data_IF_342202703569
#
_entry.id   IF_342202703569
#
_cell.length_a   1.000
_cell.length_b   1.000
_cell.length_c   1.000
_cell.angle_alpha   90.00
_cell.angle_beta   90.00
_cell.angle_gamma   90.00
#
_symmetry.space_group_name_H-M   'P 1'
#
loop_
_entity.id
_entity.type
_entity.pdbx_description
1 polymer ?
#
# COMPACT_ATOMS: atom_id res chain seq x y z
N UNK A 1 5.48 6.16 29.44
CA UNK A 1 4.37 6.09 28.31
C UNK A 1 4.82 6.40 26.48
N UNK A 2 5.10 4.99 25.60
CA UNK A 2 5.88 5.96 24.21
C UNK A 2 4.46 6.09 23.50
N UNK A 3 4.38 7.95 22.77
CA UNK A 3 3.52 8.15 21.90
C UNK A 3 3.76 7.41 20.52
N UNK A 4 4.53 6.47 20.83
CA UNK A 4 4.69 5.70 19.27
C UNK A 4 3.28 5.08 19.13
N UNK A 5 2.67 4.35 20.04
CA UNK A 5 1.54 3.87 19.90
C UNK A 5 0.31 4.40 20.68
N UNK A 6 0.37 5.86 20.18
CA UNK A 6 -0.66 6.36 20.55
C UNK A 6 -1.47 6.58 19.51
N UNK A 7 -2.84 6.56 18.68
CA UNK A 7 -3.49 6.99 17.84
C UNK A 7 -2.89 8.25 17.26
N UNK A 8 -3.45 8.76 15.78
CA UNK A 8 -3.13 9.86 15.23
C UNK A 8 -4.34 10.41 14.70
N UNK A 9 -4.69 11.16 14.62
CA UNK A 9 -5.75 12.02 13.25
C UNK A 9 -5.15 12.64 12.35
N UNK A 10 -5.85 12.38 10.87
CA UNK A 10 -5.07 13.41 10.11
C UNK A 10 -6.58 13.43 9.09
N UNK A 11 -7.27 14.73 8.82
CA UNK A 11 -8.51 14.89 8.49
C UNK A 11 -9.59 14.06 9.31
N UNK A 12 -9.75 13.20 8.44
CA UNK A 12 -11.42 12.58 8.97
C UNK A 12 -10.17 10.71 9.39
N UNK A 13 -9.52 10.48 8.69
CA UNK A 13 -8.77 9.45 9.03
C UNK A 13 -7.83 9.25 10.18
N UNK A 14 -8.52 8.38 11.03
CA UNK A 14 -8.02 7.79 12.13
C UNK A 14 -6.52 6.63 12.05
N UNK A 15 -5.41 6.79 12.47
CA UNK A 15 -4.48 5.33 12.64
C UNK A 15 -4.28 5.42 13.71
N UNK A 16 -4.52 3.86 14.36
CA UNK A 16 -4.42 2.75 15.12
C UNK A 16 -3.01 3.45 16.58
N UNK A 17 -1.68 3.82 15.45
CA UNK A 17 -0.57 4.02 15.93
C UNK A 17 0.44 4.89 15.09
N UNK A 18 1.45 5.29 15.66
CA UNK A 18 2.52 6.14 15.05
C UNK A 18 3.88 5.27 13.51
N UNK A 19 3.12 3.91 13.30
CA UNK A 19 4.28 3.24 12.97
C UNK A 19 3.55 3.52 11.44
N UNK A 20 4.65 3.57 10.59
CA UNK A 20 3.86 3.69 8.98
C UNK A 20 5.00 3.07 7.83
N UNK A 21 4.36 2.10 7.23
CA UNK A 21 5.35 1.83 6.43
C UNK A 21 5.49 2.31 5.51
N UNK A 22 6.64 2.87 4.73
CA UNK A 22 7.05 3.98 3.86
C UNK A 22 6.52 3.25 2.19
N UNK A 23 6.81 4.08 1.47
CA UNK A 23 6.70 3.13 -0.24
C UNK A 23 7.81 3.03 -0.29
N UNK A 24 8.03 1.27 -0.49
CA UNK A 24 9.37 0.76 -1.15
C UNK A 24 9.33 -0.16 -2.38
N UNK A 25 9.58 0.59 -3.52
CA UNK A 25 9.60 -0.35 -5.00
C UNK A 25 10.37 -1.80 -4.55
N UNK A 26 8.94 -2.50 -5.22
CA UNK A 26 9.27 -3.93 -5.25
C UNK A 26 10.11 -4.65 -6.30
N UNK A 27 9.66 -3.48 -7.72
CA UNK A 27 9.92 -4.27 -9.06
C UNK A 27 9.47 -5.42 -9.68
N UNK A 28 8.05 -5.87 -8.91
CA UNK A 28 7.70 -7.16 -9.10
C UNK A 28 6.47 -7.06 -9.82
N UNK A 29 5.75 -6.15 -10.23
CA UNK A 29 4.38 -5.42 -11.27
C UNK A 29 4.93 -6.45 -12.47
N UNK A 30 4.38 -6.72 -13.46
CA UNK A 30 3.82 -7.54 -14.57
C UNK A 30 2.84 -6.58 -15.49
N UNK A 31 3.20 -5.44 -16.39
CA UNK A 31 2.91 -5.00 -17.58
C UNK A 31 1.95 -3.75 -16.53
N UNK A 32 2.55 -3.50 -15.36
CA UNK A 32 1.89 -2.36 -14.48
C UNK A 32 1.15 -3.23 -13.39
N UNK A 33 0.47 -4.23 -13.75
CA UNK A 33 0.01 -5.08 -12.80
C UNK A 33 0.13 -5.46 -11.82
N UNK A 34 -0.33 -5.30 -10.67
CA UNK A 34 0.23 -5.64 -8.95
C UNK A 34 -0.26 -7.45 -9.25
N UNK A 35 0.05 -8.23 -8.03
CA UNK A 35 -0.01 -9.37 -8.00
C UNK A 35 0.20 -9.86 -7.09
N UNK A 36 0.50 -11.45 -6.86
CA UNK A 36 0.43 -12.44 -5.69
C UNK A 36 1.91 -12.17 -4.73
N UNK A 37 3.05 -11.35 -5.39
CA UNK A 37 4.58 -10.75 -4.69
C UNK A 37 3.67 -9.83 -3.40
N UNK A 38 2.62 -8.50 -4.49
CA UNK A 38 2.52 -7.69 -3.63
C UNK A 38 1.40 -7.85 -2.40
N UNK A 39 0.43 -8.81 -2.34
CA UNK A 39 -0.73 -9.18 -1.80
C UNK A 39 -0.10 -10.11 -0.55
N UNK A 40 1.52 -10.50 -0.87
CA UNK A 40 1.80 -11.51 0.34
C UNK A 40 3.08 -10.13 1.05
N UNK A 41 3.71 -9.60 0.56
CA UNK A 41 4.64 -8.54 0.72
C UNK A 41 3.29 -7.39 1.85
N UNK A 42 2.62 -6.92 0.98
CA UNK A 42 1.96 -5.98 1.61
C UNK A 42 1.21 -6.47 2.78
N UNK A 43 0.74 -7.86 2.98
CA UNK A 43 0.03 -8.38 3.71
C UNK A 43 0.37 -8.32 4.95
N UNK A 44 1.86 -9.00 4.95
CA UNK A 44 2.77 -9.11 5.65
C UNK A 44 3.08 -7.99 7.04
N UNK A 45 2.63 -6.65 6.50
CA UNK A 45 2.89 -5.64 7.18
C UNK A 45 1.41 -5.32 7.63
N UNK A 46 0.36 -5.86 7.04
CA UNK A 46 -1.33 -5.73 7.93
C UNK A 46 -1.64 -6.55 8.94
N UNK A 47 -0.71 -7.63 8.56
CA UNK A 47 -0.88 -8.10 10.15
C UNK A 47 0.30 -8.04 11.49
N UNK A 48 1.41 -7.15 10.82
CA UNK A 48 2.25 -6.38 12.14
C UNK A 48 1.32 -5.77 12.50
N UNK A 49 0.27 -4.59 12.53
CA UNK A 49 -0.46 -4.15 13.13
C UNK A 49 0.10 -2.59 12.84
N UNK A 50 0.42 -2.36 11.75
CA UNK A 50 1.13 -0.89 11.52
C UNK A 50 -0.19 0.00 11.29
N UNK A 51 0.50 1.43 11.63
CA UNK A 51 -1.06 2.18 11.86
C UNK A 51 -1.78 2.42 10.43
N UNK A 52 -0.25 2.08 9.41
CA UNK A 52 -0.48 2.71 8.45
C UNK A 52 0.75 1.95 7.04
N UNK A 53 -0.04 1.44 5.71
CA UNK A 53 0.97 1.23 4.54
C UNK A 53 0.97 1.85 3.86
N UNK A 54 2.17 2.18 3.09
CA UNK A 54 1.96 3.31 1.66
C UNK A 54 2.31 2.33 0.99
N UNK A 55 1.39 1.91 -0.57
CA UNK A 55 1.76 1.27 -1.24
C UNK A 55 2.89 2.08 -2.34
N UNK A 56 3.86 1.28 -3.06
CA UNK A 56 4.84 1.62 -3.52
C UNK A 56 4.71 2.67 -4.71
N UNK A 57 6.29 3.47 -5.12
CA UNK A 57 5.55 4.58 -5.84
C UNK A 57 4.78 3.82 -7.63
N UNK A 58 3.75 4.03 -7.86
CA UNK A 58 2.96 3.71 -8.82
C UNK A 58 2.48 4.45 -10.00
N UNK A 59 3.04 4.15 -11.42
CA UNK A 59 3.05 5.00 -12.09
C UNK A 59 1.62 5.00 -12.71
N UNK A 60 1.50 6.78 -13.13
CA UNK A 60 0.11 7.28 -13.51
C UNK A 60 -0.40 7.28 -15.01
N UNK A 61 0.61 6.39 -15.51
CA UNK A 61 0.84 6.30 -16.97
C UNK A 61 2.18 5.55 -17.45
N UNK A 62 1.80 4.40 -18.41
CA UNK A 62 3.15 3.55 -18.65
C UNK A 62 4.43 3.67 -18.64
N UNK A 63 4.81 5.02 -19.18
CA UNK A 63 5.85 5.52 -19.78
C UNK A 63 6.36 6.60 -17.95
N UNK A 64 5.87 6.46 -17.23
CA UNK A 64 5.83 7.32 -15.66
C UNK A 64 6.43 6.39 -14.94
N UNK A 65 6.50 4.91 -14.87
CA UNK A 65 7.00 3.74 -13.88
C UNK A 65 9.14 4.27 -14.43
N UNK A 66 9.22 3.71 -13.04
CA UNK A 66 10.97 3.98 -12.81
C UNK A 66 11.55 2.76 -13.35
N UNK A 67 11.05 1.84 -14.16
CA UNK A 67 11.14 0.56 -14.24
C UNK A 67 10.30 -0.19 -14.77
N UNK A 68 10.36 -1.30 -15.72
CA UNK A 68 9.27 -2.21 -16.30
C UNK A 68 8.28 -3.00 -14.79
N UNK A 69 9.24 -3.23 -14.11
CA UNK A 69 8.32 -4.06 -12.92
C UNK A 69 7.75 -3.05 -11.57
N UNK A 70 7.59 -1.48 -11.81
CA UNK A 70 6.58 -0.77 -11.11
C UNK A 70 5.09 -1.15 -11.42
N UNK A 71 4.58 -1.03 -10.41
CA UNK A 71 3.01 -0.87 -10.90
C UNK A 71 2.36 0.21 -11.51
N UNK A 72 0.97 0.39 -12.04
CA UNK A 72 0.80 2.04 -12.51
C UNK A 72 -0.42 1.67 -11.91
N UNK A 73 -1.51 2.78 -12.04
CA UNK A 73 -2.70 2.97 -11.79
C UNK A 73 -3.06 3.94 -13.11
N UNK A 74 -3.52 3.72 -14.23
CA UNK A 74 -3.56 4.25 -15.25
C UNK A 74 -4.99 4.02 -15.91
N UNK A 75 -5.53 2.84 -15.51
CA UNK A 75 -6.66 2.75 -16.00
C UNK A 75 -7.37 2.21 -14.60
N UNK A 76 -8.91 1.82 -14.98
CA UNK A 76 -9.55 0.89 -13.55
C UNK A 76 -9.37 -0.75 -13.94
N UNK A 77 -8.62 -1.28 -14.70
CA UNK A 77 -8.00 -2.56 -14.16
C UNK A 77 -6.80 -2.63 -13.40
N UNK A 78 -6.06 -1.18 -13.89
CA UNK A 78 -4.80 -1.34 -12.92
C UNK A 78 -5.40 -1.24 -11.46
N UNK A 79 -6.28 -0.05 -10.91
CA UNK A 79 -6.54 -0.09 -9.79
C UNK A 79 -7.50 -0.90 -9.44
N UNK A 80 -8.22 -1.94 -10.00
CA UNK A 80 -8.86 -3.03 -9.63
C UNK A 80 -8.25 -4.00 -8.78
N UNK A 81 -6.89 -4.40 -9.38
CA UNK A 81 -5.66 -5.22 -8.95
C UNK A 81 -5.09 -4.96 -7.46
N UNK A 82 -5.59 -3.86 -7.34
CA UNK A 82 -5.07 -3.18 -5.64
C UNK A 82 -6.27 -3.64 -4.42
N UNK A 83 -7.36 -4.27 -4.99
CA UNK A 83 -8.54 -4.09 -3.97
C UNK A 83 -8.05 -5.16 -3.38
N UNK A 84 -8.16 -6.69 -3.59
CA UNK A 84 -7.31 -8.06 -2.58
C UNK A 84 -6.59 -7.31 -1.56
N UNK A 85 -5.56 -6.83 -1.65
CA UNK A 85 -4.62 -6.52 -0.34
C UNK A 85 -5.15 -5.33 0.53
N UNK A 86 -5.92 -4.15 -0.46
CA UNK A 86 -6.84 -2.70 0.19
C UNK A 86 -7.37 -3.70 1.18
N UNK A 87 -8.56 -4.55 0.90
CA UNK A 87 -9.64 -5.32 1.65
C UNK A 87 -8.93 -5.94 2.93
N UNK A 88 -7.88 -6.80 2.52
CA UNK A 88 -7.26 -7.33 3.58
C UNK A 88 -6.93 -6.79 4.30
N UNK A 89 -6.08 -5.62 4.42
CA UNK A 89 -5.32 -4.86 4.86
C UNK A 89 -6.11 -3.90 5.93
N UNK A 90 -7.80 -3.64 5.24
CA UNK A 90 -8.92 -2.95 6.31
C UNK A 90 -9.22 -3.84 7.39
N UNK A 91 -9.30 -5.36 6.79
CA UNK A 91 -9.79 -6.48 7.75
C UNK A 91 -9.32 -6.47 9.20
N UNK A 92 -7.89 -5.99 9.10
CA UNK A 92 -6.57 -6.12 10.08
C UNK A 92 -6.97 -4.74 11.03
N UNK A 93 -7.76 -3.61 10.72
CA UNK A 93 -7.79 -2.19 10.69
C UNK A 93 -6.47 -1.39 10.56
N UNK A 94 -6.02 -1.57 9.31
CA UNK A 94 -5.33 -1.05 8.71
C UNK A 94 -5.12 -0.11 7.88
N UNK A 95 -4.93 1.20 7.98
CA UNK A 95 -5.24 2.04 7.15
C UNK A 95 -4.16 1.87 5.23
N UNK A 96 -4.07 1.70 4.51
CA UNK A 96 -3.57 2.00 3.14
C UNK A 96 -3.46 2.96 2.42
N UNK A 97 -2.42 3.23 2.09
CA UNK A 97 -1.81 4.95 1.19
C UNK A 97 -1.48 4.62 -0.30
N UNK A 98 -1.32 5.47 -1.20
CA UNK A 98 -0.52 4.68 -2.11
C UNK A 98 0.10 6.38 -2.42
N UNK A 99 1.91 5.72 -3.01
CA UNK A 99 2.09 6.86 -3.67
C UNK A 99 2.47 6.77 -5.23
#
# INVERSE_FOLDING_TARGET
MSALFDPLTIREVQFNNRIWVSPMCQYMAKDGFVGQWHDVHLGSFATGGTGLIMVEATGVVPEGRISIGCPSIEDDAHANAFKPVINFAHSHDVKIGIQ
#
